data_IF_428429210920
#
_entry.id   IF_428429210920
#
_cell.length_a   1.000
_cell.length_b   1.000
_cell.length_c   1.000
_cell.angle_alpha   90.00
_cell.angle_beta   90.00
_cell.angle_gamma   90.00
#
_symmetry.space_group_name_H-M   'P 1'
#
loop_
_entity.id
_entity.type
_entity.pdbx_description
1 polymer ?
#
# COMPACT_ATOMS: atom_id res chain seq x y z
N UNK A 1 3.81 -13.00 -4.30
CA UNK A 1 3.31 -13.50 -3.01
C UNK A 1 4.89 -12.98 -2.15
N UNK A 2 3.93 -12.57 -0.89
CA UNK A 2 4.85 -11.90 0.14
C UNK A 2 5.00 -13.37 1.46
N UNK A 3 6.16 -13.73 1.78
CA UNK A 3 6.05 -14.83 3.31
C UNK A 3 6.51 -13.66 3.92
N UNK A 4 6.12 -13.79 4.56
CA UNK A 4 6.43 -13.26 6.37
C UNK A 4 7.19 -13.90 7.38
N UNK A 5 8.34 -13.89 7.80
CA UNK A 5 8.77 -14.84 9.17
C UNK A 5 8.00 -14.03 10.21
N UNK A 6 7.11 -14.24 11.52
CA UNK A 6 6.89 -14.18 12.47
C UNK A 6 6.82 -15.42 13.52
N UNK A 7 7.81 -15.37 14.06
CA UNK A 7 8.49 -16.00 15.64
C UNK A 7 8.08 -17.32 15.17
N UNK A 8 8.64 -17.46 13.57
CA UNK A 8 9.54 -18.71 13.49
C UNK A 8 7.87 -19.61 13.12
N UNK A 9 6.65 -18.64 12.50
CA UNK A 9 5.42 -19.04 11.43
C UNK A 9 5.52 -18.37 10.74
N UNK A 10 5.34 -18.89 9.65
CA UNK A 10 5.24 -18.51 8.11
C UNK A 10 3.95 -18.02 7.72
N UNK A 11 3.78 -16.43 7.06
CA UNK A 11 2.38 -16.29 7.55
C UNK A 11 2.38 -15.74 5.26
N UNK A 12 2.17 -16.24 4.78
CA UNK A 12 1.74 -15.82 3.23
C UNK A 12 1.15 -15.01 2.76
N UNK A 13 1.28 -13.96 2.51
CA UNK A 13 0.30 -12.95 1.89
C UNK A 13 0.53 -13.04 0.22
N UNK A 14 -0.76 -12.49 -0.36
CA UNK A 14 -1.31 -12.70 -1.43
C UNK A 14 -1.93 -11.48 -2.27
N UNK A 15 -1.53 -10.84 -2.85
CA UNK A 15 -2.97 -9.43 -3.61
C UNK A 15 -2.07 -9.07 -4.95
N UNK A 16 -2.55 -7.85 -5.18
CA UNK A 16 -2.65 -7.37 -6.29
C UNK A 16 -2.48 -6.01 -5.98
N UNK A 17 -0.97 -5.09 -6.26
CA UNK A 17 -0.80 -3.82 -6.34
C UNK A 17 -1.10 -3.08 -6.89
N UNK A 18 -1.39 -1.53 -7.05
CA UNK A 18 -2.10 -1.00 -8.41
C UNK A 18 -0.72 -0.09 -8.88
N UNK A 19 0.24 0.13 -8.17
CA UNK A 19 0.96 1.00 -9.47
C UNK A 19 2.18 0.69 -8.29
N UNK A 20 3.74 0.13 -8.91
CA UNK A 20 4.66 1.17 -8.29
C UNK A 20 5.76 1.62 -9.57
N UNK A 21 6.58 2.73 -8.83
CA UNK A 21 7.56 3.72 -9.66
C UNK A 21 7.99 3.37 -8.91
N UNK A 22 9.72 3.37 -9.78
CA UNK A 22 10.86 3.40 -9.05
C UNK A 22 11.29 4.98 -10.50
N UNK A 23 12.21 5.45 -9.55
CA UNK A 23 12.82 6.76 -9.77
C UNK A 23 13.90 6.77 -10.42
N UNK A 24 14.76 7.85 -10.39
CA UNK A 24 15.54 8.12 -11.11
C UNK A 24 17.32 8.15 -10.29
N UNK A 25 16.91 8.18 -8.77
CA UNK A 25 17.55 8.25 -7.97
C UNK A 25 17.43 6.91 -7.49
N UNK A 26 16.65 5.52 -7.68
CA UNK A 26 16.62 4.55 -6.99
C UNK A 26 15.19 4.88 -6.20
N UNK A 27 14.94 5.64 -5.81
CA UNK A 27 13.32 5.08 -4.59
C UNK A 27 12.63 4.67 -5.42
N UNK A 28 11.56 3.56 -4.47
CA UNK A 28 10.22 3.33 -4.89
C UNK A 28 9.62 3.72 -4.31
N UNK A 29 8.32 3.70 -4.96
CA UNK A 29 6.88 4.37 -4.49
C UNK A 29 5.98 3.13 -5.02
N UNK A 30 4.92 2.76 -4.19
CA UNK A 30 4.30 1.92 -3.90
C UNK A 30 2.70 2.96 -3.35
N UNK A 31 1.93 2.91 -4.53
CA UNK A 31 0.65 3.57 -4.66
C UNK A 31 -0.65 2.79 -4.89
N UNK A 32 -1.44 2.98 -3.96
CA UNK A 32 -2.81 1.84 -3.55
C UNK A 32 -3.71 3.48 -4.19
N UNK A 33 -4.85 3.18 -4.89
CA UNK A 33 -5.52 4.02 -5.16
C UNK A 33 -7.46 3.81 -4.38
N UNK A 34 -7.52 4.67 -4.03
CA UNK A 34 -9.06 5.05 -3.12
C UNK A 34 -9.58 5.62 -3.43
N UNK A 35 -11.18 5.55 -3.94
CA UNK A 35 -11.79 6.02 -4.34
C UNK A 35 -12.94 6.71 -3.23
N UNK A 36 -12.33 6.12 -1.83
CA UNK A 36 -13.45 6.70 -0.45
C UNK A 36 -12.77 7.93 0.14
N UNK A 37 -13.08 7.90 1.71
CA UNK A 37 -12.31 8.85 2.40
C UNK A 37 -11.21 8.61 3.00
N UNK A 38 -10.51 9.61 3.22
CA UNK A 38 -9.05 9.48 3.99
C UNK A 38 -9.15 8.68 5.84
N UNK A 39 -10.16 9.43 6.03
CA UNK A 39 -10.27 9.83 7.98
C UNK A 39 -10.49 8.36 8.59
N UNK A 40 -9.99 7.42 7.75
CA UNK A 40 -10.13 6.02 8.53
C UNK A 40 -8.34 5.67 8.61
N UNK A 41 -7.94 6.14 8.09
CA UNK A 41 -6.63 5.96 7.64
C UNK A 41 -5.16 7.12 8.03
N UNK A 42 -5.65 8.05 8.58
CA UNK A 42 -5.46 9.36 9.26
C UNK A 42 -4.26 9.01 10.06
N UNK A 43 -4.26 7.42 10.86
CA UNK A 43 -3.27 7.33 12.14
C UNK A 43 -2.01 7.02 11.38
N UNK A 44 -2.42 5.93 9.87
CA UNK A 44 -1.25 5.18 9.38
C UNK A 44 -0.30 6.57 9.46
N UNK A 45 1.54 6.04 10.14
CA UNK A 45 2.68 6.43 9.95
C UNK A 45 3.61 5.36 10.18
N UNK A 46 5.09 5.74 9.80
CA UNK A 46 5.92 5.11 10.13
C UNK A 46 6.37 4.10 11.30
N UNK A 47 5.55 4.89 12.60
CA UNK A 47 5.42 3.96 13.81
C UNK A 47 3.81 2.96 14.00
N UNK A 48 2.96 3.70 13.54
CA UNK A 48 1.91 3.12 13.05
C UNK A 48 1.37 2.64 11.80
N UNK A 49 2.40 1.57 11.38
CA UNK A 49 2.09 1.35 10.10
C UNK A 49 1.09 0.82 9.30
N UNK A 50 0.31 0.09 10.63
CA UNK A 50 -1.14 -0.82 10.62
C UNK A 50 -1.98 -0.97 11.03
N UNK A 51 -2.30 0.51 11.80
CA UNK A 51 -3.47 1.12 12.46
C UNK A 51 -3.79 0.15 13.48
N UNK A 52 -2.60 -0.14 14.66
CA UNK A 52 -3.24 -1.42 15.32
C UNK A 52 -3.41 -2.71 15.32
N UNK A 53 -3.20 -2.78 13.94
CA UNK A 53 -3.24 -4.27 13.39
C UNK A 53 -4.61 -4.14 12.56
N UNK A 54 -5.15 -3.18 11.99
CA UNK A 54 -6.41 -3.55 11.14
C UNK A 54 -6.18 -2.89 9.70
N UNK A 55 -4.67 -2.51 8.84
CA UNK A 55 -4.71 -2.30 8.11
C UNK A 55 -3.39 -2.58 7.75
N UNK A 56 -3.24 -3.96 6.96
CA UNK A 56 -2.24 -4.93 6.42
C UNK A 56 -1.60 -4.44 4.87
N UNK A 57 -2.66 -3.88 4.36
CA UNK A 57 -1.91 -3.72 2.92
C UNK A 57 -0.84 -2.82 2.21
N UNK A 58 -0.08 -1.55 2.68
CA UNK A 58 0.45 -0.71 2.10
C UNK A 58 1.73 -1.53 3.04
N UNK A 59 2.17 -1.97 3.99
CA UNK A 59 3.33 -2.49 4.76
C UNK A 59 3.46 -3.61 4.20
N UNK A 60 2.89 -4.64 3.69
CA UNK A 60 2.85 -6.03 2.90
C UNK A 60 3.21 -5.43 1.69
N UNK A 61 2.53 -4.32 0.62
CA UNK A 61 3.12 -4.11 -0.11
C UNK A 61 4.26 -3.50 -0.65
N UNK A 62 4.56 -3.01 0.18
CA UNK A 62 6.23 -2.62 0.23
C UNK A 62 7.11 -3.45 0.99
N UNK A 63 6.93 -4.58 1.79
CA UNK A 63 7.69 -5.92 1.73
C UNK A 63 8.00 -6.22 0.39
N UNK A 64 7.08 -6.18 -0.72
CA UNK A 64 7.15 -6.67 -1.85
C UNK A 64 7.87 -5.99 -2.73
N UNK A 65 7.78 -4.85 -2.30
CA UNK A 65 8.97 -3.78 -3.36
C UNK A 65 10.02 -3.85 -3.02
N UNK A 66 10.64 -4.07 -1.75
CA UNK A 66 11.76 -3.98 -0.94
C UNK A 66 12.79 -4.84 -1.79
N UNK A 67 11.77 -5.93 -2.70
CA UNK A 67 12.52 -7.48 -3.49
C UNK A 67 12.76 -6.44 -5.08
N UNK A 68 12.50 -5.66 -5.00
CA UNK A 68 12.86 -4.70 -5.92
C UNK A 68 14.21 -3.31 -6.03
N UNK A 69 13.84 -3.03 -4.66
CA UNK A 69 15.19 -1.90 -3.98
C UNK A 69 14.56 -1.56 -2.78
N UNK A 70 15.53 -0.54 -2.17
CA UNK A 70 15.59 -0.52 -0.96
C UNK A 70 15.32 0.22 -0.25
N UNK A 71 14.33 1.65 -1.22
CA UNK A 71 14.30 2.78 -0.30
C UNK A 71 12.43 2.74 -0.80
N UNK A 72 11.79 2.45 -0.05
CA UNK A 72 10.38 1.98 0.01
C UNK A 72 9.48 3.21 0.25
N UNK A 73 8.74 3.90 -0.48
CA UNK A 73 7.83 4.08 0.32
C UNK A 73 5.98 3.97 -0.10
N UNK A 74 5.23 3.80 0.94
CA UNK A 74 4.07 3.08 0.93
C UNK A 74 2.97 4.35 1.00
N UNK A 75 1.85 4.02 -0.25
CA UNK A 75 1.00 5.29 0.12
C UNK A 75 -0.22 4.60 -0.56
N UNK A 76 -1.71 5.35 0.09
CA UNK A 76 -2.69 5.35 -0.55
C UNK A 76 -3.08 6.55 -0.98
N UNK A 77 -3.48 6.85 -2.13
CA UNK A 77 -4.18 8.00 -2.68
C UNK A 77 -5.55 8.05 -3.61
N UNK A 78 -5.96 9.56 -2.54
CA UNK A 78 -7.64 9.09 -2.00
C UNK A 78 -7.89 9.80 -4.24
N UNK A 79 -7.93 9.26 -5.14
CA UNK A 79 -8.31 9.94 -6.32
C UNK A 79 -9.76 10.57 -6.24
N UNK A 80 -10.21 11.34 -5.55
CA UNK A 80 -11.67 11.78 -5.40
C UNK A 80 -11.47 13.15 -4.89
N UNK A 81 -12.15 13.99 -5.55
CA UNK A 81 -12.81 15.56 -5.12
C UNK A 81 -13.30 15.31 -3.42
N UNK A 82 -14.00 14.90 -3.17
CA UNK A 82 -14.78 14.78 -1.95
C UNK A 82 -13.72 14.35 -0.53
N UNK A 83 -12.58 13.50 -1.29
CA UNK A 83 -11.51 13.29 -0.23
C UNK A 83 -10.09 14.59 -0.53
N UNK A 84 -10.25 15.48 -1.13
CA UNK A 84 -9.24 16.69 -1.56
C UNK A 84 -7.73 15.87 -2.40
N UNK A 85 -8.03 14.56 -3.11
CA UNK A 85 -7.19 14.03 -3.31
C UNK A 85 -5.60 13.81 -2.28
N UNK A 86 -6.17 13.42 -1.14
CA UNK A 86 -5.42 13.62 -0.09
C UNK A 86 -4.38 12.10 -0.20
N UNK A 87 -3.21 12.42 0.37
CA UNK A 87 -2.21 11.24 0.49
C UNK A 87 -2.47 10.63 1.88
N UNK A 88 -2.40 9.51 2.03
CA UNK A 88 -1.81 8.91 3.11
C UNK A 88 -0.75 7.87 3.18
N UNK A 89 0.21 7.89 3.95
CA UNK A 89 1.31 7.24 3.42
C UNK A 89 2.47 7.20 4.34
N UNK A 90 3.78 6.47 3.99
CA UNK A 90 4.69 6.41 4.89
C UNK A 90 6.03 5.96 4.31
N UNK A 91 7.27 6.02 4.78
CA UNK A 91 8.16 5.12 4.73
C UNK A 91 8.41 3.93 5.00
N UNK A 92 8.92 3.04 4.27
CA UNK A 92 8.89 1.34 4.78
C UNK A 92 10.70 1.08 5.49
N UNK A 93 10.66 1.67 6.27
CA UNK A 93 11.76 1.05 7.48
C UNK A 93 11.79 0.11 8.21
N UNK A 94 12.87 -0.50 9.00
CA UNK A 94 12.88 -1.29 9.41
C UNK A 94 12.12 -1.62 10.96
N UNK A 95 12.40 -0.40 11.37
CA UNK A 95 11.21 -0.54 12.49
C UNK A 95 9.22 -0.51 11.93
N UNK A 96 8.97 0.13 11.16
CA UNK A 96 7.82 -0.39 10.49
C UNK A 96 7.72 -1.69 10.19
N UNK A 97 8.61 -2.18 9.38
CA UNK A 97 8.32 -4.02 9.66
C UNK A 97 8.32 -4.43 10.55
N UNK A 98 9.15 -4.32 11.68
CA UNK A 98 9.09 -4.66 13.02
C UNK A 98 7.84 -4.45 13.65
N UNK A 99 7.08 -3.46 13.73
CA UNK A 99 5.43 -3.40 13.95
C UNK A 99 4.84 -4.39 13.01
N UNK A 100 4.82 -4.34 11.96
CA UNK A 100 3.97 -5.10 10.90
C UNK A 100 4.18 -6.49 11.25
N UNK A 101 5.31 -7.06 11.81
CA UNK A 101 5.76 -8.64 12.26
C UNK A 101 4.84 -8.89 13.90
N UNK A 102 5.01 -7.14 14.25
CA UNK A 102 4.34 -7.81 16.13
C UNK A 102 2.52 -7.64 15.65
N UNK A 103 2.42 -6.72 14.51
CA UNK A 103 0.74 -6.59 14.75
C UNK A 103 0.13 -7.88 14.09
N UNK A 104 1.03 -8.69 13.39
CA UNK A 104 0.93 -10.11 12.27
C UNK A 104 0.18 -11.02 13.59
N UNK A 105 0.43 -11.15 14.68
CA UNK A 105 0.30 -12.06 15.78
C UNK A 105 -1.31 -11.70 16.40
N UNK A 106 -1.51 -10.72 15.88
CA UNK A 106 -2.93 -10.09 16.30
C UNK A 106 -4.12 -10.94 14.96
N UNK A 107 -3.56 -11.59 13.84
CA UNK A 107 -4.52 -12.39 13.12
C UNK A 107 -4.87 -13.74 13.61
N UNK A 108 -6.31 -13.80 13.57
CA UNK A 108 -7.02 -15.39 14.26
C UNK A 108 -6.20 -16.29 13.45
N UNK A 109 -6.14 -17.48 14.39
CA UNK A 109 -5.36 -18.64 13.97
C UNK A 109 -5.14 -19.28 12.60
N UNK A 110 -6.76 -19.42 12.15
CA UNK A 110 -6.81 -19.51 11.26
C UNK A 110 -6.32 -18.90 9.99
N UNK A 111 -6.09 -17.69 9.87
CA UNK A 111 -5.41 -16.78 8.97
C UNK A 111 -3.82 -17.08 9.05
N UNK A 112 -3.03 -17.31 10.60
CA UNK A 112 -2.19 -17.94 10.27
C UNK A 112 -1.66 -19.10 9.85
N UNK A 113 -2.50 -20.19 9.93
CA UNK A 113 -2.24 -21.17 9.58
C UNK A 113 -2.86 -21.78 8.50
N UNK A 114 -3.79 -20.80 7.32
CA UNK A 114 -4.00 -20.90 6.29
C UNK A 114 -3.03 -20.92 5.40
N UNK A 115 -2.57 -21.37 4.40
CA UNK A 115 -1.33 -21.49 3.35
C UNK A 115 -1.64 -20.26 2.60
N UNK A 116 -2.51 -19.41 2.66
CA UNK A 116 -2.39 -17.62 1.48
C UNK A 116 -3.38 -17.28 2.02
N UNK A 117 -3.40 -15.70 2.77
CA UNK A 117 -3.60 -14.81 2.80
C UNK A 117 -3.87 -13.98 1.69
N UNK A 118 -5.26 -13.80 0.55
CA UNK A 118 -5.00 -13.70 -0.35
C UNK A 118 -5.95 -12.40 -0.13
N UNK A 119 -5.67 -10.93 -0.69
CA UNK A 119 -6.16 -9.83 -0.59
C UNK A 119 -6.54 -9.27 -1.98
N UNK A 120 -7.97 -9.34 -1.85
CA UNK A 120 -8.42 -9.07 -3.24
C UNK A 120 -8.92 -7.43 -2.76
N UNK A 121 -7.64 -6.65 -3.45
CA UNK A 121 -7.63 -5.06 -3.66
C UNK A 121 -9.29 -5.67 -4.55
N UNK A 122 -10.75 -4.78 -4.05
CA UNK A 122 -11.75 -4.90 -4.70
C UNK A 122 -10.88 -3.13 -5.45
N UNK A 123 -10.83 -3.07 -6.56
CA UNK A 123 -10.06 -2.29 -7.62
C UNK A 123 -11.25 -1.72 -8.15
N UNK A 124 -11.96 -0.72 -7.18
CA UNK A 124 -13.23 0.45 -7.83
C UNK A 124 -12.78 0.93 -9.15
N UNK A 125 -11.48 0.89 -9.39
CA UNK A 125 -10.46 1.64 -10.73
C UNK A 125 -9.63 1.46 -11.29
N UNK A 126 -9.90 0.64 -12.85
CA UNK A 126 -9.01 0.10 -13.55
C UNK A 126 -8.55 1.50 -14.10
N UNK A 127 -7.24 1.90 -13.86
CA UNK A 127 -6.52 2.94 -14.07
C UNK A 127 -5.10 2.08 -15.34
N UNK A 128 -5.86 2.11 -16.24
CA UNK A 128 -5.30 1.49 -17.26
C UNK A 128 -4.21 2.01 -18.27
N UNK A 129 -2.78 1.48 -17.80
CA UNK A 129 -1.98 2.46 -18.46
C UNK A 129 -0.78 3.52 -17.32
N UNK A 130 0.68 3.28 -17.63
CA UNK A 130 1.25 4.39 -16.42
C UNK A 130 2.75 4.32 -17.24
N UNK A 131 2.58 5.41 -18.08
CA UNK A 131 3.93 5.35 -18.26
C UNK A 131 4.64 6.84 -17.62
N UNK A 132 6.00 6.56 -17.53
CA UNK A 132 6.68 7.84 -17.47
C UNK A 132 5.98 9.67 -17.18
N UNK A 133 5.81 9.94 -16.23
CA UNK A 133 4.98 11.17 -16.31
C UNK A 133 3.57 11.78 -16.50
N UNK A 134 2.76 10.91 -16.10
CA UNK A 134 1.46 11.73 -16.55
C UNK A 134 0.12 10.87 -15.79
N UNK A 135 -0.86 11.68 -15.42
CA UNK A 135 -2.50 11.46 -15.23
C UNK A 135 -2.73 10.61 -14.68
N UNK A 136 -3.75 9.92 -13.43
CA UNK A 136 -4.57 9.07 -13.62
C UNK A 136 -6.19 10.05 -14.19
N UNK A 137 -7.16 9.72 -14.87
CA UNK A 137 -8.20 10.92 -15.23
C UNK A 137 -9.53 10.07 -14.83
N UNK A 138 -10.25 10.38 -13.79
CA UNK A 138 -11.38 10.27 -14.01
C UNK A 138 -12.25 10.71 -14.64
N UNK A 139 -13.08 9.34 -15.30
CA UNK A 139 -14.18 9.69 -17.02
C UNK A 139 -15.34 10.46 -16.33
N UNK A 140 -15.41 10.31 -15.10
CA UNK A 140 -16.92 11.23 -14.66
C UNK A 140 -16.66 12.56 -14.80
N UNK A 141 -15.59 13.17 -13.93
CA UNK A 141 -15.05 14.38 -13.74
C UNK A 141 -14.57 15.13 -14.31
N UNK A 142 -14.07 14.24 -15.86
CA UNK A 142 -13.63 15.41 -17.21
C UNK A 142 -12.21 16.01 -16.44
N UNK A 143 -11.71 15.00 -14.71
CA UNK A 143 -10.64 15.97 -14.39
C UNK A 143 -9.18 15.27 -14.69
N UNK A 144 -8.49 15.58 -15.56
CA UNK A 144 -7.20 14.80 -15.85
C UNK A 144 -6.16 15.71 -15.71
N UNK A 145 -5.55 15.14 -13.94
CA UNK A 145 -4.80 16.10 -12.96
C UNK A 145 -3.19 16.79 -14.25
N UNK A 146 -3.00 17.73 -14.40
CA UNK A 146 -2.01 18.62 -15.13
C UNK A 146 -1.20 18.58 -14.10
N UNK A 147 0.23 17.69 -13.92
CA UNK A 147 1.37 17.91 -13.19
C UNK A 147 1.36 19.43 -13.63
N UNK A 148 1.70 20.73 -11.80
CA UNK A 148 1.98 21.61 -11.78
C UNK A 148 2.96 21.24 -11.25
N UNK A 149 4.19 21.89 -11.99
CA UNK A 149 5.51 21.82 -11.64
C UNK A 149 5.99 21.63 -10.33
#
# INVERSE_FOLDING_TARGET
>A
MVLLDVMGEQIAFAGKIDRIDRHTDGRIRVTDYKSGQATSYKKLSESEPTDGGTKFQLPVYGLLALTTGNNVTTRYWYVNHKANYEVVGYQLTDAAIDVLKADSNKLPDRIRSSSILRWRARLGFRCREVYQGAKCCDRKANDCLRNTR
#
